data_IF_961189785955
#
_entry.id   IF_961189785955
#
_cell.length_a   1.000
_cell.length_b   1.000
_cell.length_c   1.000
_cell.angle_alpha   90.00
_cell.angle_beta   90.00
_cell.angle_gamma   90.00
#
_symmetry.space_group_name_H-M   'P 1'
#
loop_
_entity.id
_entity.type
_entity.pdbx_description
1 polymer ?
#
# COMPACT_ATOMS: atom_id res chain seq x y z
N UNK A 1 22.62 20.75 8.89
CA UNK A 1 22.82 19.16 8.96
C UNK A 1 21.19 18.72 9.58
N UNK A 2 20.71 18.35 8.13
CA UNK A 2 19.18 17.29 8.26
C UNK A 2 19.69 15.98 8.53
N UNK A 3 19.21 15.50 9.78
CA UNK A 3 19.29 14.17 10.10
C UNK A 3 17.79 13.82 9.25
N UNK A 4 18.04 12.97 7.89
CA UNK A 4 16.92 12.10 7.60
C UNK A 4 16.93 10.95 7.89
N UNK A 5 15.75 10.45 8.49
CA UNK A 5 15.86 9.10 9.25
C UNK A 5 15.20 8.48 7.79
N UNK A 6 16.13 7.49 7.19
CA UNK A 6 15.38 6.47 6.58
C UNK A 6 14.03 6.13 7.55
N UNK A 7 13.35 5.83 6.27
CA UNK A 7 12.42 4.89 6.59
C UNK A 7 13.08 3.18 6.03
N UNK A 8 13.31 2.37 6.73
CA UNK A 8 13.81 1.15 6.95
C UNK A 8 12.44 0.36 5.65
N UNK A 9 11.76 0.66 4.51
CA UNK A 9 11.09 -0.55 4.05
C UNK A 9 11.56 -2.43 4.01
N UNK A 10 12.74 -2.25 3.54
CA UNK A 10 13.12 -3.60 3.51
C UNK A 10 12.64 -4.59 4.61
N UNK A 11 11.80 -4.00 5.95
CA UNK A 11 11.31 -5.11 6.84
C UNK A 11 9.54 -4.91 6.05
N UNK A 12 9.44 -4.28 5.71
CA UNK A 12 7.81 -4.15 5.37
C UNK A 12 7.26 -5.55 4.19
N UNK A 13 8.62 -6.08 3.23
CA UNK A 13 7.77 -7.41 2.26
C UNK A 13 7.48 -8.25 2.87
N UNK A 14 8.13 -8.47 4.23
CA UNK A 14 7.32 -9.67 5.16
C UNK A 14 6.19 -9.75 5.30
N UNK A 15 5.14 -8.79 5.17
CA UNK A 15 3.78 -8.53 6.33
C UNK A 15 2.43 -8.60 5.04
N UNK A 16 2.66 -9.99 4.31
CA UNK A 16 1.68 -9.74 3.83
C UNK A 16 0.63 -10.72 3.91
N UNK A 17 0.59 -11.13 4.75
CA UNK A 17 -0.40 -12.28 5.68
C UNK A 17 -0.93 -11.18 6.92
N UNK A 18 -2.31 -10.54 6.28
CA UNK A 18 -3.05 -9.96 6.97
C UNK A 18 -4.15 -10.58 8.13
N UNK A 19 -3.58 -10.81 8.97
CA UNK A 19 -4.67 -11.73 10.30
C UNK A 19 -4.79 -10.44 11.03
N UNK A 20 -6.33 -9.88 10.81
CA UNK A 20 -6.83 -8.80 11.59
C UNK A 20 -7.90 -9.44 12.87
N UNK A 21 -6.76 -9.51 13.85
CA UNK A 21 -6.73 -9.81 15.47
C UNK A 21 -7.59 -8.45 16.38
N UNK A 22 -9.37 -8.54 16.55
CA UNK A 22 -9.51 -7.53 17.07
C UNK A 22 -9.49 -8.01 18.72
N UNK A 23 -8.34 -6.59 19.04
CA UNK A 23 -8.17 -6.84 20.47
C UNK A 23 -9.25 -6.57 21.44
N UNK A 24 -10.18 -6.85 22.19
CA UNK A 24 -10.57 -6.68 23.27
C UNK A 24 -9.56 -6.32 24.78
N UNK A 25 -9.52 -5.08 24.73
CA UNK A 25 -8.84 -4.71 25.91
C UNK A 25 -9.54 -4.85 27.61
N UNK A 26 -8.70 -5.67 28.14
CA UNK A 26 -9.09 -6.19 29.47
C UNK A 26 -7.29 -5.51 30.35
N UNK A 27 -7.91 -4.43 31.36
CA UNK A 27 -6.25 -4.22 31.91
C UNK A 27 -6.55 -5.00 33.05
N UNK A 28 -5.47 -4.99 33.94
CA UNK A 28 -5.15 -6.21 34.98
C UNK A 28 -4.51 -5.00 35.79
N UNK A 29 -4.44 -5.23 37.40
CA UNK A 29 -4.43 -4.32 38.48
C UNK A 29 -3.11 -4.52 39.01
N UNK A 30 -2.29 -3.54 39.72
CA UNK A 30 -0.96 -3.38 39.49
C UNK A 30 -0.23 -4.42 40.98
N UNK A 31 1.08 -4.99 41.02
CA UNK A 31 1.52 -5.74 42.29
C UNK A 31 2.61 -4.81 42.67
N UNK A 32 3.36 -5.41 44.04
CA UNK A 32 4.02 -4.05 44.46
C UNK A 32 5.69 -4.77 44.33
N UNK A 33 6.42 -3.78 44.72
CA UNK A 33 8.17 -4.08 44.88
C UNK A 33 8.44 -4.44 45.78
N UNK A 34 9.65 -5.31 45.56
CA UNK A 34 10.44 -5.83 46.60
C UNK A 34 12.01 -5.79 45.94
N UNK A 35 12.75 -4.99 46.89
CA UNK A 35 14.02 -4.82 46.48
C UNK A 35 15.00 -6.10 47.45
N UNK A 36 15.75 -6.66 46.57
CA UNK A 36 16.97 -6.98 47.49
C UNK A 36 18.59 -7.36 46.62
N UNK A 37 19.54 -6.67 47.22
CA UNK A 37 20.96 -6.91 46.97
C UNK A 37 21.69 -7.34 47.01
N UNK A 38 23.20 -7.41 46.12
CA UNK A 38 23.72 -8.32 45.69
C UNK A 38 24.97 -8.94 46.53
N UNK A 39 25.49 -10.54 46.18
CA UNK A 39 26.05 -11.05 46.88
C UNK A 39 27.70 -11.34 45.30
N UNK A 40 28.67 -11.82 46.24
CA UNK A 40 29.94 -11.44 45.05
C UNK A 40 29.99 -12.87 44.16
N UNK A 41 30.94 -11.99 43.28
CA UNK A 41 31.85 -12.89 42.31
C UNK A 41 32.80 -13.73 42.57
N UNK A 42 32.51 -15.43 42.00
CA UNK A 42 34.00 -16.30 42.06
C UNK A 42 33.72 -16.23 40.70
N UNK A 43 35.06 -16.35 40.06
CA UNK A 43 35.87 -16.42 38.89
C UNK A 43 35.90 -18.38 38.82
N UNK A 44 35.44 -18.72 37.86
CA UNK A 44 35.42 -20.18 37.52
C UNK A 44 36.24 -20.39 36.37
N UNK A 45 37.32 -20.97 35.75
CA UNK A 45 37.82 -21.29 34.48
C UNK A 45 36.83 -21.67 33.36
N UNK A 46 37.48 -21.41 32.34
CA UNK A 46 36.74 -21.92 31.18
C UNK A 46 36.08 -23.80 31.57
N UNK A 47 35.18 -23.75 31.22
CA UNK A 47 34.26 -24.92 31.19
C UNK A 47 34.00 -24.55 29.48
N UNK A 48 33.77 -25.92 28.33
CA UNK A 48 33.16 -25.31 27.10
C UNK A 48 31.94 -25.07 27.12
N UNK A 49 31.26 -24.12 26.59
CA UNK A 49 29.81 -23.88 26.41
C UNK A 49 29.27 -25.33 26.01
N UNK A 50 28.36 -25.98 26.67
CA UNK A 50 27.75 -27.04 26.18
C UNK A 50 26.94 -26.41 24.92
N UNK A 51 27.34 -26.69 23.76
CA UNK A 51 26.30 -26.94 22.38
C UNK A 51 24.62 -27.37 22.81
N UNK A 52 24.47 -26.31 23.23
CA UNK A 52 22.65 -26.80 23.16
C UNK A 52 22.08 -26.97 21.75
N UNK A 53 22.20 -28.48 21.91
CA UNK A 53 21.44 -29.71 20.56
C UNK A 53 20.06 -28.40 20.49
N UNK A 54 19.91 -27.94 19.36
CA UNK A 54 18.47 -27.58 18.68
C UNK A 54 17.22 -28.47 19.62
N UNK A 55 16.60 -27.82 20.08
CA UNK A 55 14.90 -28.25 20.52
C UNK A 55 14.24 -28.40 19.58
N UNK A 56 13.60 -29.27 19.15
CA UNK A 56 12.56 -29.44 18.03
C UNK A 56 11.09 -29.74 19.21
N UNK A 57 10.07 -28.75 18.49
CA UNK A 57 8.99 -27.99 19.23
C UNK A 57 7.55 -28.70 18.81
N UNK A 58 7.76 -28.55 17.30
CA UNK A 58 6.56 -29.15 16.81
C UNK A 58 7.03 -30.03 15.22
N UNK A 59 6.51 -30.80 15.54
CA UNK A 59 6.90 -31.38 13.91
C UNK A 59 5.22 -31.14 13.13
N UNK A 60 5.61 -30.56 11.50
CA UNK A 60 4.66 -30.77 10.83
C UNK A 60 4.90 -31.54 9.67
N UNK A 61 3.94 -32.19 9.29
CA UNK A 61 3.92 -33.61 8.69
C UNK A 61 5.60 -34.26 8.91
N UNK A 62 6.12 -34.27 7.79
CA UNK A 62 7.44 -35.05 8.34
C UNK A 62 8.59 -33.92 8.16
N UNK A 63 8.33 -32.29 8.62
CA UNK A 63 9.61 -31.25 8.56
C UNK A 63 9.37 -31.03 10.15
N UNK A 64 10.60 -30.34 10.86
CA UNK A 64 10.77 -30.03 12.27
C UNK A 64 10.79 -28.84 12.20
N UNK A 65 10.45 -27.60 13.57
CA UNK A 65 10.36 -26.44 13.63
C UNK A 65 10.74 -26.37 14.75
N UNK A 66 11.83 -26.02 15.22
CA UNK A 66 13.26 -26.06 16.20
C UNK A 66 12.88 -25.01 17.56
N UNK A 67 13.50 -25.14 18.67
CA UNK A 67 13.66 -23.74 19.17
C UNK A 67 14.54 -22.61 18.42
N UNK A 68 15.30 -22.93 18.04
CA UNK A 68 16.12 -22.03 17.12
C UNK A 68 15.18 -21.44 16.00
N UNK A 69 14.31 -21.91 15.24
CA UNK A 69 13.57 -21.12 13.92
C UNK A 69 12.36 -20.05 14.71
N UNK A 70 11.80 -20.89 15.77
CA UNK A 70 10.84 -19.86 16.77
C UNK A 70 12.03 -18.37 16.98
N UNK A 71 12.71 -18.85 17.90
CA UNK A 71 13.37 -17.35 18.07
C UNK A 71 13.96 -16.65 17.30
N UNK A 72 14.62 -17.01 16.19
CA UNK A 72 14.75 -16.11 14.82
C UNK A 72 13.99 -15.20 14.72
N UNK A 73 12.73 -16.39 14.10
CA UNK A 73 11.04 -15.42 13.70
C UNK A 73 10.76 -14.56 14.73
N UNK A 74 10.61 -14.90 16.09
CA UNK A 74 10.35 -14.00 17.47
C UNK A 74 11.15 -12.56 17.23
N UNK A 75 12.24 -12.68 16.77
CA UNK A 75 13.27 -11.74 16.69
C UNK A 75 12.97 -11.07 15.51
N UNK A 76 12.49 -11.23 14.45
CA UNK A 76 12.27 -10.39 13.45
C UNK A 76 10.82 -9.88 13.62
N UNK A 77 9.64 -10.33 14.04
CA UNK A 77 8.57 -10.35 14.83
C UNK A 77 8.97 -8.79 15.49
N UNK A 78 9.64 -8.75 16.89
CA UNK A 78 9.96 -7.92 17.86
C UNK A 78 10.40 -6.65 17.29
N UNK A 79 11.39 -6.74 15.92
CA UNK A 79 12.37 -5.66 15.21
C UNK A 79 11.20 -5.27 14.33
N UNK A 80 10.03 -5.94 13.59
CA UNK A 80 9.03 -4.68 12.99
C UNK A 80 8.04 -4.20 13.70
N UNK A 81 7.38 -4.68 14.96
CA UNK A 81 6.55 -4.21 16.39
C UNK A 81 7.28 -2.77 16.11
N UNK A 82 8.57 -2.71 16.41
CA UNK A 82 9.46 -1.92 17.35
C UNK A 82 9.94 -0.41 16.07
N UNK A 83 9.64 -0.99 14.98
CA UNK A 83 10.12 0.04 13.95
C UNK A 83 8.66 0.82 13.71
N UNK A 84 7.58 -0.57 13.94
CA UNK A 84 6.06 0.34 13.54
C UNK A 84 5.81 1.62 14.84
N UNK A 85 6.16 1.07 15.66
CA UNK A 85 5.71 1.68 17.17
C UNK A 85 4.69 1.07 18.22
N UNK A 86 4.86 -0.13 17.48
CA UNK A 86 3.45 -0.90 18.22
C UNK A 86 3.98 -1.83 19.37
N UNK A 87 3.54 -1.96 20.75
CA UNK A 87 3.62 -2.19 21.92
C UNK A 87 3.69 -4.06 21.57
N UNK A 88 4.31 -5.01 21.64
CA UNK A 88 4.54 -6.21 21.49
C UNK A 88 3.12 -6.82 22.76
N UNK A 89 2.60 -7.95 22.61
CA UNK A 89 1.83 -8.65 23.49
C UNK A 89 3.22 -9.25 24.34
N UNK A 90 2.26 -10.15 25.30
CA UNK A 90 3.00 -10.92 26.28
C UNK A 90 4.01 -11.92 25.52
N UNK A 91 5.31 -12.52 25.72
CA UNK A 91 5.79 -13.67 25.51
C UNK A 91 5.20 -14.89 24.86
N UNK A 92 4.25 -15.11 26.05
CA UNK A 92 3.69 -16.37 25.60
C UNK A 92 2.64 -16.43 23.97
N UNK A 93 1.94 -15.12 24.39
CA UNK A 93 1.42 -14.78 22.95
C UNK A 93 1.47 -14.60 21.50
N UNK A 94 3.09 -14.50 21.76
CA UNK A 94 3.81 -13.83 20.32
C UNK A 94 4.21 -15.48 19.97
N UNK A 95 4.73 -16.20 21.16
CA UNK A 95 5.05 -17.33 20.80
C UNK A 95 4.25 -18.06 20.13
N UNK A 96 2.98 -18.08 20.77
CA UNK A 96 2.04 -18.75 20.45
C UNK A 96 2.00 -18.08 18.43
N UNK A 97 1.54 -17.12 18.64
CA UNK A 97 1.35 -16.56 16.93
C UNK A 97 2.23 -16.65 15.92
N UNK A 98 3.33 -16.39 16.50
CA UNK A 98 5.04 -17.15 15.83
C UNK A 98 4.68 -18.46 15.05
N UNK A 99 4.54 -19.41 16.41
CA UNK A 99 4.53 -20.68 16.18
C UNK A 99 3.49 -21.42 14.92
N UNK A 100 1.79 -20.68 15.51
CA UNK A 100 1.15 -20.93 14.15
C UNK A 100 1.51 -20.59 12.58
N UNK A 101 2.26 -19.32 13.29
CA UNK A 101 2.56 -18.50 11.26
C UNK A 101 3.88 -19.66 11.06
N UNK A 102 4.48 -20.32 11.57
CA UNK A 102 5.54 -21.59 11.14
C UNK A 102 5.15 -22.41 11.03
N UNK A 103 3.64 -23.11 11.57
CA UNK A 103 3.46 -24.31 11.18
C UNK A 103 2.74 -23.75 9.80
N UNK A 104 2.19 -22.89 9.80
CA UNK A 104 1.20 -22.48 8.41
C UNK A 104 2.40 -22.41 7.13
N UNK A 105 3.47 -21.63 7.24
CA UNK A 105 5.06 -21.79 6.15
C UNK A 105 5.03 -23.20 6.15
N UNK A 106 5.55 -23.62 6.60
CA UNK A 106 6.01 -24.96 5.98
C UNK A 106 4.81 -26.07 5.67
N UNK A 107 3.12 -25.71 6.14
CA UNK A 107 2.26 -26.70 5.10
C UNK A 107 2.55 -25.49 3.84
N UNK A 108 2.85 -24.37 3.57
CA UNK A 108 2.40 -24.32 2.34
C UNK A 108 3.76 -24.34 1.60
N UNK A 109 4.82 -24.33 1.68
CA UNK A 109 5.88 -24.84 1.24
C UNK A 109 6.25 -26.38 0.88
N UNK A 110 5.53 -27.28 1.95
CA UNK A 110 5.54 -28.72 1.50
C UNK A 110 4.34 -29.06 0.20
N UNK A 111 3.21 -27.85 0.25
CA UNK A 111 1.76 -27.78 -0.64
C UNK A 111 2.76 -27.47 -2.08
N UNK A 112 3.91 -26.90 -1.67
CA UNK A 112 4.30 -25.98 -3.58
C UNK A 112 5.17 -27.07 -3.84
N UNK A 113 6.03 -27.92 -3.01
CA UNK A 113 6.62 -29.03 -3.29
C UNK A 113 5.70 -29.80 -3.91
N UNK A 114 4.78 -30.37 -3.46
CA UNK A 114 3.44 -31.31 -3.87
C UNK A 114 3.42 -31.34 -4.73
N UNK A 115 2.72 -29.86 -5.15
CA UNK A 115 2.37 -29.59 -6.34
C UNK A 115 2.97 -29.16 -7.86
N UNK A 116 4.26 -29.08 -7.60
CA UNK A 116 5.35 -29.38 -8.22
C UNK A 116 5.24 -27.12 -8.68
N UNK A 117 5.12 -26.61 -7.92
CA UNK A 117 5.29 -25.13 -8.06
C UNK A 117 7.04 -24.68 -7.34
N UNK A 118 7.27 -24.70 -8.06
CA UNK A 118 9.25 -24.26 -7.98
C UNK A 118 9.10 -22.60 -8.15
N UNK A 119 10.56 -22.06 -8.19
CA UNK A 119 10.95 -20.77 -8.39
C UNK A 119 12.40 -21.36 -8.40
N UNK A 120 12.60 -20.40 -9.69
CA UNK A 120 14.28 -20.83 -10.17
C UNK A 120 14.90 -19.18 -9.92
N UNK A 121 16.23 -19.25 -9.71
CA UNK A 121 17.12 -18.48 -8.64
C UNK A 121 17.21 -16.75 -9.75
N UNK A 122 17.09 -17.58 -10.94
CA UNK A 122 16.61 -16.51 -11.92
C UNK A 122 15.96 -15.32 -11.51
N UNK A 123 14.49 -15.90 -11.30
CA UNK A 123 13.62 -15.05 -10.71
C UNK A 123 13.44 -14.88 -9.26
N UNK A 124 14.00 -15.27 -8.59
CA UNK A 124 14.51 -14.74 -6.90
C UNK A 124 15.41 -13.93 -6.95
N UNK A 125 16.63 -13.72 -8.06
CA UNK A 125 17.81 -12.20 -8.28
C UNK A 125 16.75 -11.23 -8.72
N UNK A 126 15.94 -11.32 -10.13
CA UNK A 126 15.26 -10.57 -10.61
C UNK A 126 14.15 -9.61 -9.27
N UNK A 127 13.79 -10.24 -8.16
CA UNK A 127 12.75 -10.13 -7.28
C UNK A 127 13.62 -9.18 -6.37
N UNK A 128 14.40 -9.65 -6.07
CA UNK A 128 15.67 -8.98 -4.86
C UNK A 128 16.03 -7.44 -5.76
N UNK A 129 16.27 -7.88 -7.36
CA UNK A 129 17.06 -6.07 -7.92
C UNK A 129 16.22 -5.46 -7.84
N UNK A 130 14.58 -5.56 -7.64
CA UNK A 130 13.09 -5.02 -8.14
C UNK A 130 13.54 -4.41 -6.51
N UNK A 131 13.05 -4.91 -5.74
CA UNK A 131 13.20 -4.42 -4.30
C UNK A 131 14.46 -3.61 -3.92
N UNK A 132 15.83 -3.89 -4.99
CA UNK A 132 16.81 -2.45 -4.51
C UNK A 132 16.52 -1.56 -5.32
N UNK A 133 15.71 -1.68 -6.46
CA UNK A 133 15.32 -0.61 -7.36
C UNK A 133 13.84 0.29 -6.57
N UNK A 134 13.36 -0.39 -6.14
CA UNK A 134 12.26 0.64 -5.22
C UNK A 134 12.69 1.29 -4.40
N UNK A 135 13.79 0.47 -3.18
CA UNK A 135 14.59 1.47 -2.54
C UNK A 135 15.42 2.23 -3.07
N UNK A 136 14.96 2.68 -4.06
CA UNK A 136 16.35 3.52 -5.16
C UNK A 136 18.08 3.35 -5.05
N UNK A 137 18.45 1.67 -4.38
CA UNK A 137 19.35 1.41 -4.14
C UNK A 137 20.15 0.97 -5.38
N UNK A 138 21.57 0.57 -5.18
CA UNK A 138 22.10 -0.22 -6.00
C UNK A 138 22.27 -1.93 -5.84
N UNK A 139 22.00 -2.79 -6.58
CA UNK A 139 22.20 -3.72 -6.16
C UNK A 139 23.44 -4.54 -5.04
N UNK A 140 24.69 -4.02 -4.72
CA UNK A 140 25.70 -3.57 -3.89
C UNK A 140 25.48 -2.77 -2.91
N UNK A 141 24.59 -1.57 -3.57
CA UNK A 141 24.45 -0.82 -1.97
C UNK A 141 23.50 -1.58 -0.88
N UNK A 142 22.51 -2.26 -1.34
CA UNK A 142 21.49 -2.88 -0.89
C UNK A 142 22.12 -4.27 -0.52
N UNK A 143 23.10 -4.86 -0.62
CA UNK A 143 23.78 -6.14 -0.16
C UNK A 143 24.47 -5.83 1.07
N UNK A 144 25.12 -4.49 0.86
CA UNK A 144 25.98 -3.73 2.63
C UNK A 144 24.77 -3.66 3.21
N UNK A 145 23.90 -2.69 2.64
CA UNK A 145 22.63 -2.63 4.00
C UNK A 145 22.48 -3.91 4.65
N UNK A 146 22.15 -5.18 3.85
CA UNK A 146 21.56 -6.20 4.49
C UNK A 146 22.52 -6.71 5.68
N UNK A 147 23.81 -6.56 4.91
CA UNK A 147 24.60 -6.99 5.97
C UNK A 147 25.37 -5.97 7.32
N UNK A 148 24.90 -4.69 7.12
CA UNK A 148 24.96 -3.67 8.26
C UNK A 148 23.54 -4.05 9.56
N UNK A 149 22.74 -4.57 8.87
CA UNK A 149 21.13 -5.18 9.46
C UNK A 149 21.43 -6.11 9.91
N UNK A 150 22.45 -7.13 9.78
CA UNK A 150 22.69 -8.54 10.39
C UNK A 150 22.55 -9.23 9.60
N UNK A 151 21.70 -9.44 8.42
CA UNK A 151 21.16 -9.85 7.42
C UNK A 151 21.78 -10.80 6.57
N UNK A 152 22.42 -12.02 6.71
CA UNK A 152 22.99 -12.48 5.14
C UNK A 152 22.37 -13.03 4.30
N UNK A 153 23.16 -11.99 3.49
CA UNK A 153 22.58 -12.44 1.96
C UNK A 153 21.73 -13.67 1.26
N UNK A 154 22.91 -14.71 1.75
CA UNK A 154 22.30 -16.15 1.46
C UNK A 154 20.69 -16.70 2.20
N UNK A 155 20.84 -15.74 3.60
CA UNK A 155 19.25 -16.34 4.28
C UNK A 155 18.38 -15.33 3.32
N UNK A 156 18.28 -14.07 3.25
CA UNK A 156 17.89 -13.24 2.76
C UNK A 156 17.58 -13.77 1.04
N UNK A 157 17.95 -14.17 0.31
CA UNK A 157 17.41 -14.56 -0.78
C UNK A 157 16.87 -16.00 -0.35
N UNK A 158 16.90 -16.50 0.50
CA UNK A 158 15.85 -17.86 0.61
C UNK A 158 14.53 -17.63 0.95
N UNK A 159 14.46 -15.90 2.10
CA UNK A 159 13.48 -15.49 2.56
C UNK A 159 12.93 -15.23 1.04
N UNK A 160 13.44 -14.63 0.55
CA UNK A 160 12.49 -13.74 -0.87
C UNK A 160 12.07 -15.20 -1.85
N UNK A 161 13.04 -15.98 -2.23
CA UNK A 161 12.09 -17.75 -2.46
C UNK A 161 11.14 -18.38 -1.73
N UNK A 162 11.06 -18.09 -0.45
CA UNK A 162 9.75 -18.56 0.04
C UNK A 162 8.54 -17.78 -0.23
N UNK A 163 8.75 -16.59 -0.17
CA UNK A 163 7.83 -15.00 -0.80
C UNK A 163 7.04 -15.83 -2.22
N UNK A 164 7.90 -15.75 -2.97
CA UNK A 164 7.75 -15.98 -4.65
C UNK A 164 6.69 -17.31 -4.19
N UNK A 165 7.01 -17.86 -3.28
CA UNK A 165 6.59 -19.54 -4.10
C UNK A 165 5.16 -19.14 -3.10
N UNK A 166 4.99 -18.85 -1.95
CA UNK A 166 3.70 -18.63 -1.65
C UNK A 166 2.61 -17.37 -2.41
N UNK A 167 3.44 -16.64 -3.16
CA UNK A 167 2.77 -15.77 -3.94
C UNK A 167 2.50 -16.53 -5.15
N UNK A 168 3.31 -17.32 -5.80
CA UNK A 168 2.40 -18.97 -6.56
C UNK A 168 1.87 -19.57 -6.00
N UNK A 169 1.17 -19.44 -5.21
CA UNK A 169 0.33 -20.59 -4.42
C UNK A 169 -0.83 -19.74 -5.03
N UNK A 170 -0.81 -18.44 -4.13
CA UNK A 170 -1.95 -17.28 -4.05
C UNK A 170 -2.60 -17.56 -5.56
N UNK A 171 -1.45 -17.20 -6.64
CA UNK A 171 -1.77 -16.96 -8.04
C UNK A 171 -2.45 -17.65 -8.54
N UNK A 172 -2.16 -19.11 -8.44
CA UNK A 172 -2.27 -20.29 -9.03
C UNK A 172 -3.79 -21.06 -8.25
N UNK A 173 -3.94 -20.62 -6.72
CA UNK A 173 -4.98 -21.33 -6.33
C UNK A 173 -6.18 -20.63 -5.80
N UNK A 174 -5.70 -19.34 -5.97
CA UNK A 174 -6.74 -18.22 -5.42
C UNK A 174 -7.28 -16.96 -6.53
N UNK A 175 -5.88 -16.33 -6.76
CA UNK A 175 -5.97 -14.94 -7.79
C UNK A 175 -6.48 -15.84 -9.41
N UNK A 176 -6.53 -16.66 -9.81
CA UNK A 176 -6.93 -16.81 -11.21
C UNK A 176 -8.29 -17.45 -11.45
N UNK A 177 -8.88 -17.98 -10.06
CA UNK A 177 -10.51 -18.10 -9.50
C UNK A 177 -11.32 -17.59 -9.28
N UNK A 178 -10.79 -16.25 -9.01
CA UNK A 178 -11.60 -15.29 -8.29
C UNK A 178 -11.62 -13.78 -9.52
N UNK A 179 -13.57 -14.44 -9.65
CA UNK A 179 -13.92 -13.50 -10.35
C UNK A 179 -14.95 -12.28 -9.84
N UNK A 180 -15.11 -11.20 -10.69
CA UNK A 180 -15.79 -10.61 -9.42
C UNK A 180 -16.80 -10.09 -10.84
N UNK A 181 -18.55 -10.07 -10.72
CA UNK A 181 -18.87 -9.58 -11.94
C UNK A 181 -20.05 -7.90 -11.55
N UNK A 182 -20.32 -7.86 -12.79
CA UNK A 182 -20.91 -6.41 -12.98
C UNK A 182 -21.75 -6.42 -11.66
N UNK A 183 -22.40 -6.54 -11.55
CA UNK A 183 -23.64 -6.33 -10.52
C UNK A 183 -22.96 -6.30 -8.85
N UNK A 184 -21.65 -7.12 -8.83
CA UNK A 184 -21.42 -7.09 -7.40
C UNK A 184 -20.44 -5.50 -7.46
N UNK A 185 -20.06 -5.14 -8.87
CA UNK A 185 -19.31 -4.17 -8.53
C UNK A 185 -20.73 -2.92 -8.66
N UNK A 186 -21.70 -3.04 -8.82
CA UNK A 186 -22.73 -1.75 -8.99
C UNK A 186 -23.05 -1.79 -7.25
N UNK A 187 -23.46 -2.71 -7.13
CA UNK A 187 -23.61 -3.19 -5.45
C UNK A 187 -22.80 -2.42 -4.45
N UNK A 188 -21.40 -2.88 -4.55
CA UNK A 188 -20.61 -2.09 -3.75
C UNK A 188 -20.66 -0.76 -4.06
N UNK A 189 -20.42 0.36 -5.47
CA UNK A 189 -21.37 1.34 -5.47
C UNK A 189 -22.06 2.27 -4.73
N UNK A 190 -23.32 0.98 -4.75
CA UNK A 190 -24.20 1.94 -3.92
C UNK A 190 -24.33 1.46 -2.44
N UNK A 191 -23.52 0.66 -2.10
CA UNK A 191 -23.43 1.07 -0.74
C UNK A 191 -21.98 1.98 -0.40
N UNK A 192 -20.91 1.83 -1.15
CA UNK A 192 -20.56 2.81 -0.83
C UNK A 192 -20.66 4.65 -1.02
N UNK A 193 -22.08 4.70 -1.94
CA UNK A 193 -22.60 6.18 -2.40
C UNK A 193 -23.35 6.29 -0.79
N UNK A 194 -24.02 5.44 -0.43
CA UNK A 194 -25.43 5.51 0.72
C UNK A 194 -24.32 5.30 2.25
N UNK A 195 -23.07 4.81 1.81
CA UNK A 195 -22.07 5.41 3.49
C UNK A 195 -21.52 6.67 3.39
N UNK A 196 -21.42 6.84 2.21
CA UNK A 196 -20.41 8.16 1.71
C UNK A 196 -21.45 9.02 1.56
N UNK A 197 -21.70 10.58 2.24
CA UNK A 197 -22.04 11.74 1.90
C UNK A 197 -21.34 11.87 0.31
N UNK A 198 -21.21 12.71 -0.19
CA UNK A 198 -21.13 13.58 -1.76
C UNK A 198 -19.83 14.07 -1.63
N UNK A 199 -19.48 14.43 -0.45
CA UNK A 199 -18.79 15.71 -0.12
C UNK A 199 -17.84 14.95 1.01
N UNK A 200 -16.06 15.47 1.11
CA UNK A 200 -15.38 14.68 2.46
C UNK A 200 -14.62 16.04 2.90
N UNK A 201 -14.48 16.15 3.93
CA UNK A 201 -13.84 17.51 4.44
C UNK A 201 -12.77 17.57 5.79
N UNK A 202 -11.71 18.20 4.79
CA UNK A 202 -10.54 17.93 5.83
C UNK A 202 -10.67 18.46 7.09
N UNK A 203 -10.79 18.11 8.26
CA UNK A 203 -11.11 19.29 9.63
C UNK A 203 -10.21 19.23 10.51
N UNK A 204 -10.08 20.11 11.40
CA UNK A 204 -9.38 20.55 12.33
C UNK A 204 -10.62 21.37 13.80
N UNK A 205 -10.31 20.59 15.07
CA UNK A 205 -11.32 21.48 15.51
C UNK A 205 -10.40 22.12 16.49
N UNK A 206 -11.11 23.08 17.35
CA UNK A 206 -10.57 22.94 19.11
C UNK A 206 -12.17 22.97 19.82
N UNK A 207 -12.05 22.31 21.03
CA UNK A 207 -13.30 21.55 21.29
C UNK A 207 -13.12 22.59 23.47
N UNK A 208 -13.64 22.85 23.77
CA UNK A 208 -13.50 23.68 25.38
C UNK A 208 -15.04 22.61 25.69
N UNK A 209 -14.51 21.75 26.76
CA UNK A 209 -15.84 20.73 27.69
C UNK A 209 -16.28 21.81 28.39
N UNK A 210 -17.72 21.54 28.45
CA UNK A 210 -18.58 22.33 29.18
C UNK A 210 -19.63 20.73 30.49
N UNK A 211 -19.03 20.74 31.69
CA UNK A 211 -19.83 19.63 32.22
C UNK A 211 -21.35 19.87 32.26
N UNK A 212 -21.62 18.86 32.60
CA UNK A 212 -23.64 18.37 31.88
C UNK A 212 -24.46 19.17 33.25
N UNK A 213 -23.57 19.16 34.39
CA UNK A 213 -24.08 19.91 35.67
C UNK A 213 -23.35 21.65 35.92
N UNK A 214 -22.60 21.64 34.82
CA UNK A 214 -22.08 23.31 35.05
C UNK A 214 -23.41 24.74 35.29
N UNK A 215 -22.69 25.22 36.59
CA UNK A 215 -23.30 26.43 37.04
C UNK A 215 -23.00 27.52 36.05
N UNK A 216 -24.08 28.66 35.72
CA UNK A 216 -24.33 29.66 34.57
C UNK A 216 -22.65 30.20 34.40
N UNK A 217 -21.68 30.64 35.41
CA UNK A 217 -20.19 30.99 35.73
C UNK A 217 -19.29 30.44 35.33
N UNK A 218 -19.79 28.59 35.38
CA UNK A 218 -18.95 27.83 34.89
C UNK A 218 -18.87 27.92 33.16
N UNK A 219 -20.17 28.21 32.80
CA UNK A 219 -20.20 28.03 31.28
C UNK A 219 -19.99 29.28 30.58
N UNK A 220 -19.86 30.82 31.26
CA UNK A 220 -19.58 31.58 30.97
C UNK A 220 -17.81 31.76 30.85
N UNK A 221 -17.33 31.15 31.78
CA UNK A 221 -15.56 31.17 32.08
C UNK A 221 -15.28 30.08 30.53
N UNK A 222 -16.36 29.24 30.04
CA UNK A 222 -15.53 27.80 29.30
C UNK A 222 -15.98 29.24 27.61
N UNK A 223 -16.93 29.92 27.64
CA UNK A 223 -17.50 30.63 26.63
C UNK A 223 -16.07 31.75 26.68
N UNK A 224 -15.93 31.92 27.15
CA UNK A 224 -14.23 32.72 27.16
C UNK A 224 -13.53 32.35 27.07
N UNK A 225 -13.03 31.23 27.50
CA UNK A 225 -12.18 30.19 26.89
C UNK A 225 -11.87 30.08 25.44
N UNK A 226 -13.00 29.92 24.98
CA UNK A 226 -13.74 29.62 23.35
C UNK A 226 -13.34 31.21 22.97
N UNK A 227 -13.96 32.21 22.75
CA UNK A 227 -13.78 33.56 22.79
C UNK A 227 -12.01 33.73 22.77
N UNK A 228 -11.68 33.79 23.75
CA UNK A 228 -9.89 33.63 23.15
C UNK A 228 -9.03 33.04 22.77
N UNK A 229 -9.40 31.81 22.20
CA UNK A 229 -8.77 30.87 20.96
C UNK A 229 -9.31 31.35 19.38
N UNK A 230 -10.91 31.76 19.44
CA UNK A 230 -10.95 32.42 18.42
C UNK A 230 -9.91 33.50 18.21
N UNK A 231 -10.17 34.44 18.69
CA UNK A 231 -9.89 35.76 18.74
C UNK A 231 -7.86 35.47 18.50
N UNK A 232 -7.46 34.79 18.90
CA UNK A 232 -6.03 33.80 18.61
C UNK A 232 -5.71 33.69 17.33
N UNK A 233 -6.63 32.56 16.96
CA UNK A 233 -6.37 32.30 15.69
C UNK A 233 -6.88 33.50 14.46
N UNK A 234 -7.93 34.44 14.64
CA UNK A 234 -8.45 35.47 13.97
C UNK A 234 -7.25 36.28 13.42
N UNK A 235 -6.10 36.57 15.03
CA UNK A 235 -4.97 37.56 14.80
C UNK A 235 -4.10 36.54 14.28
N UNK A 236 -3.83 35.59 13.67
CA UNK A 236 -3.18 34.84 12.89
C UNK A 236 -2.44 33.72 13.49
N UNK A 237 -2.38 33.33 14.43
CA UNK A 237 -2.11 32.30 15.43
C UNK A 237 -2.00 30.98 14.68
N UNK A 238 -1.03 30.14 14.32
CA UNK A 238 -1.84 28.82 14.14
C UNK A 238 -2.53 27.92 14.74
N UNK A 239 -3.33 27.17 13.77
CA UNK A 239 -4.92 26.89 14.23
C UNK A 239 -3.99 25.77 15.41
N UNK A 240 -3.37 25.10 15.12
CA UNK A 240 -3.09 23.57 15.77
C UNK A 240 -1.94 23.87 17.34
N UNK A 241 -1.54 25.58 17.01
CA UNK A 241 -1.13 25.59 18.15
C UNK A 241 -2.06 26.08 19.25
N UNK A 242 -2.83 26.79 18.86
CA UNK A 242 -4.23 27.21 19.53
C UNK A 242 -4.92 26.16 20.11
N UNK A 243 -5.22 24.98 18.97
CA UNK A 243 -5.92 23.56 19.37
C UNK A 243 -5.05 23.19 20.54
N UNK A 244 -3.74 22.91 20.34
CA UNK A 244 -3.19 22.79 21.37
C UNK A 244 -3.13 23.41 22.98
N UNK A 245 -3.71 24.64 22.82
CA UNK A 245 -3.33 25.54 24.28
C UNK A 245 -4.82 25.54 24.49
N UNK A 246 -5.92 25.23 23.83
CA UNK A 246 -6.90 25.72 24.29
C UNK A 246 -8.30 24.51 24.14
N UNK A 247 -7.62 23.28 23.55
CA UNK A 247 -8.74 22.55 23.58
C UNK A 247 -8.63 21.39 24.39
N UNK A 248 -9.68 21.22 24.95
CA UNK A 248 -10.00 19.65 25.76
C UNK A 248 -9.66 18.91 24.84
N UNK A 249 -9.74 18.47 23.51
CA UNK A 249 -10.41 17.34 22.83
C UNK A 249 -9.16 16.41 22.95
N UNK A 250 -9.27 15.09 23.31
CA UNK A 250 -7.88 13.97 22.76
C UNK A 250 -6.77 14.26 21.85
N UNK A 251 -6.88 15.31 20.65
CA UNK A 251 -6.58 15.52 19.78
C UNK A 251 -5.80 16.93 19.50
N UNK A 252 -6.15 17.76 20.63
CA UNK A 252 -5.75 18.34 20.88
C UNK A 252 -4.14 19.06 20.95
N UNK A 253 -3.36 17.75 21.12
CA UNK A 253 -1.83 17.63 20.78
C UNK A 253 -1.41 17.41 19.21
N UNK A 254 -2.01 17.13 18.72
CA UNK A 254 -2.38 16.58 17.04
C UNK A 254 -2.54 17.70 16.71
N UNK A 255 -2.53 18.96 17.15
CA UNK A 255 -3.34 20.53 16.45
C UNK A 255 -5.10 20.45 16.06
N UNK A 256 -5.28 19.63 16.46
CA UNK A 256 -7.30 18.84 16.94
C UNK A 256 -7.47 18.23 15.39
N UNK A 257 -6.76 17.89 14.65
CA UNK A 257 -7.12 17.28 13.56
C UNK A 257 -7.72 16.04 13.26
N UNK A 258 -8.82 16.34 12.96
CA UNK A 258 -10.00 15.04 12.67
C UNK A 258 -9.82 14.18 11.25
N UNK A 259 -8.78 14.72 10.13
CA UNK A 259 -8.47 14.02 9.09
C UNK A 259 -9.67 14.21 8.51
N UNK A 260 -10.32 13.36 6.92
CA UNK A 260 -10.99 13.62 6.00
C UNK A 260 -12.15 13.02 6.89
N UNK A 261 -13.92 13.71 6.52
CA UNK A 261 -14.44 13.29 7.20
C UNK A 261 -15.71 13.64 6.15
N UNK A 262 -16.96 12.54 6.13
CA UNK A 262 -17.86 12.54 5.43
C UNK A 262 -19.11 13.68 5.89
N UNK A 263 -19.89 14.18 5.85
CA UNK A 263 -21.09 15.12 6.70
C UNK A 263 -21.96 14.02 7.66
N UNK A 264 -22.07 12.90 7.08
CA UNK A 264 -22.76 11.56 7.99
C UNK A 264 -22.21 11.69 9.03
N UNK A 265 -20.49 11.56 9.23
CA UNK A 265 -19.64 11.18 9.97
C UNK A 265 -19.22 12.24 11.11
N UNK A 266 -19.73 13.34 11.35
CA UNK A 266 -19.64 14.55 11.47
C UNK A 266 -20.34 14.78 12.67
N UNK A 267 -20.50 15.54 13.79
CA UNK A 267 -21.64 16.29 14.38
C UNK A 267 -22.68 16.86 13.92
N UNK A 268 -23.66 16.69 14.32
CA UNK A 268 -24.91 17.41 13.35
C UNK A 268 -24.38 19.33 13.66
N UNK A 269 -23.93 19.44 14.34
CA UNK A 269 -23.63 21.14 14.82
C UNK A 269 -22.56 21.51 13.78
N UNK A 270 -21.88 20.29 13.26
CA UNK A 270 -20.77 20.93 12.36
C UNK A 270 -21.09 20.64 11.02
N UNK A 271 -22.13 19.45 10.81
CA UNK A 271 -22.26 19.30 9.49
C UNK A 271 -23.10 20.59 8.60
N UNK A 272 -23.40 21.20 9.06
CA UNK A 272 -24.42 22.44 8.28
C UNK A 272 -23.38 23.16 7.96
N UNK A 273 -22.50 24.26 9.07
CA UNK A 273 -21.76 25.33 8.93
C UNK A 273 -20.37 24.74 8.10
N UNK A 274 -20.03 23.55 7.99
CA UNK A 274 -18.58 23.05 7.08
C UNK A 274 -19.48 22.94 5.69
N UNK A 275 -20.45 22.54 5.39
CA UNK A 275 -21.09 22.87 4.01
C UNK A 275 -20.80 24.03 3.11
N UNK A 276 -20.73 25.08 4.28
CA UNK A 276 -20.79 26.94 3.78
C UNK A 276 -19.80 26.81 3.38
N UNK A 277 -18.49 26.17 4.01
CA UNK A 277 -16.89 26.99 4.45
C UNK A 277 -16.19 26.57 3.35
N UNK A 278 -15.08 27.28 2.97
CA UNK A 278 -14.57 27.11 1.84
C UNK A 278 -12.79 27.03 2.46
N UNK A 279 -11.98 25.76 1.81
CA UNK A 279 -10.83 25.51 2.25
C UNK A 279 -9.88 26.54 2.62
N UNK A 280 -9.57 26.77 3.94
CA UNK A 280 -8.78 27.64 4.65
C UNK A 280 -9.60 28.59 5.86
N UNK A 281 -10.93 28.47 5.79
CA UNK A 281 -11.74 29.11 6.90
C UNK A 281 -12.18 28.58 7.66
N UNK A 282 -12.06 29.59 9.19
CA UNK A 282 -12.63 28.88 10.62
C UNK A 282 -13.73 29.30 10.62
N UNK A 283 -14.54 28.55 11.39
CA UNK A 283 -15.61 28.79 11.74
C UNK A 283 -16.09 29.94 13.09
N UNK A 284 -16.97 30.25 13.22
CA UNK A 284 -17.33 30.61 14.86
C UNK A 284 -17.69 29.93 15.91
N UNK A 285 -17.98 30.45 16.84
CA UNK A 285 -17.91 29.71 17.89
C UNK A 285 -19.53 28.67 17.78
N UNK A 286 -18.93 27.59 18.18
CA UNK A 286 -20.82 26.53 17.97
C UNK A 286 -20.70 26.16 19.35
N UNK A 287 -21.83 25.85 19.75
CA UNK A 287 -22.05 25.20 20.81
C UNK A 287 -22.67 23.84 20.83
N UNK A 288 -22.19 22.43 21.84
CA UNK A 288 -23.24 21.59 21.46
C UNK A 288 -23.48 21.33 23.37
N UNK A 289 -24.39 20.11 23.54
CA UNK A 289 -24.46 19.84 25.13
C UNK A 289 -23.13 19.95 25.62
N UNK A 290 -21.99 19.07 24.97
CA UNK A 290 -20.92 18.96 25.83
C UNK A 290 -19.77 19.71 25.93
N UNK A 291 -20.22 21.40 24.94
CA UNK A 291 -19.31 22.54 25.33
C UNK A 291 -19.05 23.23 23.92
N UNK A 292 -18.29 23.81 24.03
CA UNK A 292 -17.93 25.11 22.60
C UNK A 292 -17.13 24.54 21.43
N UNK A 293 -17.13 24.40 20.48
CA UNK A 293 -16.59 24.46 19.14
C UNK A 293 -16.02 25.30 18.20
N UNK A 294 -14.59 25.57 17.73
CA UNK A 294 -14.12 25.73 16.62
C UNK A 294 -14.09 24.88 15.41
N UNK A 295 -14.15 25.18 14.54
CA UNK A 295 -13.66 24.66 13.24
C UNK A 295 -13.05 24.74 12.30
N UNK A 296 -11.87 24.50 11.80
CA UNK A 296 -11.10 24.68 10.45
C UNK A 296 -11.88 23.82 9.40
N UNK A 297 -11.81 23.98 8.21
CA UNK A 297 -11.69 23.39 6.87
C UNK A 297 -10.45 23.52 6.35
N UNK A 298 -9.48 22.59 6.44
CA UNK A 298 -8.78 22.80 6.00
C UNK A 298 -8.42 22.62 4.38
N UNK A 299 -9.32 21.36 4.06
CA UNK A 299 -9.38 21.07 2.84
C UNK A 299 -10.68 20.46 2.55
N UNK A 300 -11.48 20.51 1.08
CA UNK A 300 -12.83 20.08 0.86
C UNK A 300 -12.94 19.11 -0.26
N UNK A 301 -13.11 17.86 -0.75
CA UNK A 301 -12.70 17.16 -1.66
C UNK A 301 -14.51 16.54 -1.96
N UNK A 302 -14.57 16.97 -3.51
CA UNK A 302 -16.24 16.11 -3.69
C UNK A 302 -15.72 15.20 -4.52
N UNK A 303 -16.42 13.72 -3.86
CA UNK A 303 -15.77 12.41 -4.59
C UNK A 303 -16.74 12.25 -5.90
N UNK A 304 -17.88 13.36 -5.79
CA UNK A 304 -18.31 13.55 -7.83
C UNK A 304 -17.46 14.16 -8.33
N UNK A 305 -16.35 14.87 -8.21
CA UNK A 305 -15.48 15.57 -9.14
C UNK A 305 -15.90 14.86 -10.47
N UNK A 306 -16.27 15.32 -11.28
CA UNK A 306 -15.52 14.37 -12.92
C UNK A 306 -14.01 14.22 -13.52
N UNK A 307 -13.60 13.10 -13.56
CA UNK A 307 -12.53 12.87 -13.81
C UNK A 307 -12.81 13.13 -15.38
N UNK A 308 -11.77 14.16 -16.07
CA UNK A 308 -11.96 14.46 -17.20
C UNK A 308 -10.49 14.41 -17.69
N UNK A 309 -10.14 13.52 -18.68
CA UNK A 309 -8.80 13.51 -19.15
C UNK A 309 -8.77 13.69 -20.84
N UNK A 310 -7.56 13.78 -21.04
CA UNK A 310 -7.34 14.26 -22.59
C UNK A 310 -7.08 13.08 -23.41
N UNK A 311 -7.97 12.32 -23.79
CA UNK A 311 -7.95 11.61 -24.58
C UNK A 311 -7.25 11.72 -26.34
N UNK A 312 -6.76 10.64 -26.62
CA UNK A 312 -5.65 10.76 -28.02
C UNK A 312 -6.15 9.63 -28.80
N UNK A 313 -6.85 10.19 -30.26
CA UNK A 313 -6.93 8.85 -31.25
C UNK A 313 -5.71 9.10 -32.42
N UNK A 314 -4.95 7.80 -31.87
CA UNK A 314 -4.06 7.45 -33.12
C UNK A 314 -3.79 6.48 -33.22
N UNK A 315 -3.01 6.34 -34.59
CA UNK A 315 -2.79 5.43 -35.38
C UNK A 315 -0.99 4.83 -35.37
N UNK A 316 -0.23 3.38 -35.44
CA UNK A 316 0.87 3.58 -35.25
C UNK A 316 1.45 2.73 -36.49
N UNK A 317 2.57 2.41 -36.82
CA UNK A 317 3.35 1.18 -37.75
C UNK A 317 4.14 1.15 -36.51
N UNK A 318 4.73 -0.03 -36.27
CA UNK A 318 5.89 -0.45 -35.75
C UNK A 318 6.77 -1.40 -36.51
N UNK A 319 7.63 -1.35 -35.92
CA UNK A 319 8.74 -2.10 -36.79
C UNK A 319 9.17 -3.56 -35.68
N UNK A 320 9.24 -4.47 -34.90
CA UNK A 320 9.63 -5.20 -33.71
C UNK A 320 11.58 -5.00 -34.24
N UNK A 321 11.84 -4.65 -33.23
CA UNK A 321 13.43 -5.65 -33.01
C UNK A 321 13.46 -6.74 -32.32
N UNK A 322 13.96 -8.05 -33.07
CA UNK A 322 13.99 -9.41 -32.46
C UNK A 322 15.44 -9.65 -32.98
N UNK A 323 15.28 -11.19 -32.97
CA UNK A 323 16.87 -11.94 -33.43
C UNK A 323 16.72 -11.89 -35.05
N UNK A 324 15.56 -11.77 -35.45
CA UNK A 324 15.97 -11.74 -37.00
C UNK A 324 15.96 -10.33 -37.40
N UNK A 325 15.69 -9.04 -36.94
CA UNK A 325 15.08 -7.67 -36.68
C UNK A 325 16.35 -6.94 -36.04
N UNK A 326 17.89 -6.68 -35.98
CA UNK A 326 18.35 -5.77 -35.51
C UNK A 326 18.01 -4.80 -35.34
N UNK A 327 18.30 -3.78 -34.53
CA UNK A 327 18.22 -2.55 -34.63
C UNK A 327 18.35 -1.45 -35.17
N UNK A 328 19.04 -1.90 -36.10
CA UNK A 328 19.82 -1.00 -36.89
C UNK A 328 18.85 -1.13 -38.24
N UNK A 329 18.61 -2.17 -38.38
CA UNK A 329 17.43 -2.44 -39.58
C UNK A 329 16.01 -2.07 -39.42
N UNK A 330 15.78 -2.54 -37.97
CA UNK A 330 14.20 -1.98 -37.60
C UNK A 330 14.38 -0.54 -37.45
N UNK A 331 15.52 -0.02 -37.25
CA UNK A 331 15.67 1.99 -37.37
C UNK A 331 15.79 2.07 -39.00
N UNK A 332 16.09 1.64 -39.90
CA UNK A 332 16.43 1.92 -41.18
C UNK A 332 14.95 1.70 -41.80
N UNK A 333 14.69 0.65 -41.24
CA UNK A 333 12.84 0.32 -42.26
C UNK A 333 12.02 1.39 -41.67
N UNK A 334 11.82 1.65 -40.41
CA UNK A 334 10.93 2.75 -40.13
C UNK A 334 11.49 4.07 -40.53
N UNK A 335 12.68 4.57 -40.87
CA UNK A 335 12.98 6.11 -41.74
C UNK A 335 12.59 6.00 -42.89
N UNK A 336 12.60 4.77 -43.99
CA UNK A 336 12.20 4.57 -45.38
C UNK A 336 11.00 4.82 -45.26
N UNK A 337 9.98 4.25 -44.19
CA UNK A 337 8.29 4.37 -43.99
C UNK A 337 8.21 5.30 -43.66
N UNK A 338 8.84 6.57 -43.09
CA UNK A 338 8.70 7.85 -43.05
C UNK A 338 8.83 8.63 -43.98
N UNK A 339 9.45 8.36 -44.71
CA UNK A 339 9.88 9.44 -46.06
C UNK A 339 9.20 8.70 -46.83
N UNK A 340 8.64 7.65 -47.23
CA UNK A 340 7.13 7.38 -48.18
C UNK A 340 5.70 8.30 -47.60
N UNK A 341 5.61 8.15 -46.14
CA UNK A 341 4.66 8.90 -45.89
C UNK A 341 4.57 10.45 -46.02
N UNK A 342 5.88 10.77 -45.98
CA UNK A 342 6.09 12.56 -46.12
C UNK A 342 5.90 12.61 -47.47
N UNK A 343 6.44 11.70 -48.41
CA UNK A 343 6.22 11.59 -49.83
C UNK A 343 4.58 11.61 -50.44
N UNK A 344 3.78 11.48 -49.54
CA UNK A 344 2.53 11.65 -49.78
C UNK A 344 1.40 9.87 -49.98
N UNK A 345 2.41 9.06 -49.93
CA UNK A 345 2.22 7.70 -49.38
C UNK A 345 0.71 7.91 -48.01
N UNK A 346 0.04 6.83 -47.96
CA UNK A 346 -1.29 7.04 -46.98
C UNK A 346 -0.95 6.31 -45.45
N UNK A 347 -0.68 6.31 -44.69
CA UNK A 347 -0.04 6.05 -43.43
C UNK A 347 -1.00 4.70 -43.21
N UNK A 348 -2.40 4.69 -43.82
CA UNK A 348 -2.97 3.48 -42.86
C UNK A 348 -2.84 2.60 -44.44
N UNK A 349 -2.34 2.41 -45.34
CA UNK A 349 -1.84 2.10 -46.32
C UNK A 349 -0.20 1.42 -46.30
N UNK A 350 0.21 2.13 -45.65
CA UNK A 350 1.55 1.66 -45.12
C UNK A 350 1.84 1.32 -43.65
N UNK A 351 1.15 1.37 -43.02
CA UNK A 351 0.70 0.15 -41.72
C UNK A 351 0.55 -1.12 -41.48
N UNK A 352 -0.64 -1.31 -43.10
CA UNK A 352 -1.43 -2.73 -43.31
C UNK A 352 -0.28 -3.25 -43.78
N UNK A 353 0.77 -2.71 -44.72
CA UNK A 353 1.79 -3.77 -45.34
C UNK A 353 2.80 -3.58 -44.63
N UNK A 354 3.39 -2.66 -43.55
CA UNK A 354 4.81 -3.23 -43.11
C UNK A 354 4.56 -3.23 -41.73
N UNK A 355 3.47 -2.79 -40.38
CA UNK A 355 3.62 -2.93 -39.28
C UNK A 355 3.27 -4.34 -38.47
N UNK A 356 4.46 -4.59 -37.52
CA UNK A 356 4.32 -5.99 -36.90
C UNK A 356 3.15 -6.02 -35.99
N UNK A 357 2.64 -4.73 -35.84
CA UNK A 357 1.28 -4.63 -35.02
C UNK A 357 0.26 -5.33 -35.33
N UNK A 358 -0.66 -5.66 -33.75
CA UNK A 358 -1.91 -6.35 -34.55
C UNK A 358 -2.78 -5.31 -35.25
N UNK A 359 -2.76 -4.32 -35.09
CA UNK A 359 -3.50 -3.44 -35.20
C UNK A 359 -3.42 -2.87 -37.38
N UNK A 360 -2.11 -3.27 -37.48
CA UNK A 360 -2.11 -3.03 -38.67
C UNK A 360 -3.12 -3.41 -40.09
N UNK A 361 -3.93 -4.73 -39.70
CA UNK A 361 -5.07 -4.74 -40.16
C UNK A 361 -6.12 -4.09 -40.38
N UNK A 362 -6.10 -2.65 -39.54
CA UNK A 362 -7.18 -1.94 -39.39
C UNK A 362 -5.94 -0.57 -39.69
N UNK A 363 -4.57 -0.28 -40.58
CA UNK A 363 -4.39 0.81 -40.75
C UNK A 363 -3.86 0.93 -39.91
N UNK A 364 -2.76 0.51 -38.63
CA UNK A 364 -2.28 0.99 -37.27
C UNK A 364 -3.18 1.52 -36.45
N UNK A 365 -4.57 1.96 -36.74
CA UNK A 365 -5.50 2.56 -35.49
C UNK A 365 -5.69 1.66 -34.24
N UNK A 366 -5.32 2.64 -33.14
CA UNK A 366 -5.14 1.97 -31.82
C UNK A 366 -6.47 2.65 -31.02
N UNK A 367 -7.41 3.39 -31.66
CA UNK A 367 -8.33 3.96 -31.20
C UNK A 367 -8.42 4.93 -30.18
N UNK A 368 -8.78 5.18 -29.15
CA UNK A 368 -9.17 6.52 -28.23
C UNK A 368 -7.91 6.23 -27.15
N UNK A 369 -6.87 6.70 -26.99
CA UNK A 369 -5.94 6.15 -25.84
C UNK A 369 -6.01 7.38 -25.07
N UNK A 370 -5.70 7.10 -23.00
CA UNK A 370 -6.14 7.80 -22.20
C UNK A 370 -4.42 7.71 -22.17
N UNK A 371 -4.13 9.04 -20.79
CA UNK A 371 -2.50 8.69 -19.96
C UNK A 371 -2.36 7.39 -19.25
N UNK A 372 -1.71 7.35 -19.43
CA UNK A 372 -1.36 5.62 -18.61
C UNK A 372 -1.30 4.63 -19.97
N UNK A 373 -2.33 4.51 -20.81
CA UNK A 373 -2.54 3.19 -21.70
C UNK A 373 -0.88 2.50 -22.93
N UNK A 374 -0.46 3.29 -22.70
CA UNK A 374 0.44 3.33 -23.27
C UNK A 374 2.00 3.32 -22.89
N UNK A 375 3.22 2.47 -23.33
CA UNK A 375 4.60 2.82 -22.59
C UNK A 375 5.21 4.31 -22.81
N UNK A 376 5.96 4.79 -21.67
CA UNK A 376 6.00 6.25 -21.24
C UNK A 376 6.89 6.85 -22.79
N UNK A 377 7.52 6.50 -23.27
CA UNK A 377 8.48 6.68 -24.43
C UNK A 377 7.01 7.30 -25.80
N UNK A 378 6.48 6.25 -25.87
CA UNK A 378 5.34 6.35 -27.19
C UNK A 378 3.45 7.50 -26.39
N UNK A 379 3.82 7.29 -25.10
CA UNK A 379 3.16 8.63 -24.65
C UNK A 379 3.30 9.99 -24.75
N UNK A 380 5.08 10.11 -24.59
CA UNK A 380 5.63 11.44 -24.62
C UNK A 380 5.66 11.63 -25.94
N UNK A 381 5.83 10.92 -27.05
CA UNK A 381 6.04 11.14 -28.33
C UNK A 381 4.91 11.87 -28.84
N UNK A 382 3.57 10.55 -28.58
CA UNK A 382 2.57 11.27 -29.00
C UNK A 382 1.42 12.12 -28.16
N UNK A 383 1.90 12.94 -27.30
CA UNK A 383 1.53 13.89 -26.39
C UNK A 383 2.19 14.96 -27.00
N UNK A 384 3.81 15.23 -27.76
CA UNK A 384 4.52 16.06 -28.28
C UNK A 384 3.41 16.65 -29.53
N UNK A 385 2.82 15.32 -30.38
CA UNK A 385 2.24 15.72 -31.94
C UNK A 385 1.41 16.79 -31.81
N UNK A 386 1.51 17.60 -33.02
CA UNK A 386 -0.05 18.00 -33.13
C UNK A 386 -0.79 17.16 -34.16
N UNK A 387 -2.08 17.04 -34.40
CA UNK A 387 -3.45 16.63 -35.13
C UNK A 387 -3.18 16.21 -36.79
N UNK A 388 -2.98 15.55 -36.64
CA UNK A 388 -2.81 14.75 -37.94
C UNK A 388 -0.98 14.70 -38.43
N UNK A 389 -0.35 14.91 -37.18
CA UNK A 389 1.14 15.14 -37.40
C UNK A 389 1.90 13.83 -37.25
N UNK A 390 3.03 13.21 -37.70
CA UNK A 390 3.47 11.87 -38.01
C UNK A 390 4.58 12.15 -37.22
N UNK A 391 5.22 11.03 -36.24
CA UNK A 391 6.09 11.84 -35.33
C UNK A 391 7.63 11.26 -35.91
N UNK A 392 8.68 11.78 -35.44
CA UNK A 392 9.95 11.07 -35.73
C UNK A 392 10.32 9.53 -35.14
N UNK A 393 10.91 8.75 -35.41
CA UNK A 393 10.80 7.50 -35.20
C UNK A 393 11.24 7.34 -33.76
N UNK A 394 10.37 6.54 -32.91
CA UNK A 394 10.07 6.19 -31.51
C UNK A 394 10.61 5.17 -31.39
N UNK A 395 11.72 5.32 -30.59
CA UNK A 395 11.74 4.04 -29.77
C UNK A 395 11.62 3.30 -28.69
N UNK A 396 10.36 1.87 -28.74
CA UNK A 396 10.13 1.61 -27.34
C UNK A 396 10.62 -0.04 -27.26
N UNK A 397 10.46 -0.41 -25.48
CA UNK A 397 10.68 -1.72 -25.63
C UNK A 397 10.61 -2.72 -26.92
N UNK A 398 9.20 -2.57 -27.77
CA UNK A 398 8.78 -3.54 -28.43
C UNK A 398 9.14 -3.13 -29.48
N UNK A 399 10.30 -2.20 -29.92
CA UNK A 399 11.35 -2.09 -31.58
C UNK A 399 11.25 -0.30 -31.86
N UNK A 400 10.89 -0.30 -32.92
CA UNK A 400 10.47 1.00 -33.52
C UNK A 400 8.92 1.64 -34.12
N UNK A 401 8.24 2.73 -33.75
CA UNK A 401 7.54 3.21 -34.36
C UNK A 401 7.33 4.31 -34.83
N UNK A 402 6.30 4.50 -36.06
CA UNK A 402 5.90 5.78 -36.26
C UNK A 402 4.38 5.88 -35.92
N UNK A 403 4.15 7.53 -35.02
CA UNK A 403 2.78 7.11 -34.57
C UNK A 403 2.06 8.76 -35.05
N UNK A 404 0.71 8.69 -35.43
CA UNK A 404 0.50 9.92 -35.88
C UNK A 404 -1.10 10.04 -35.56
N UNK A 405 -0.84 11.55 -34.67
CA UNK A 405 -2.19 11.69 -34.27
C UNK A 405 -3.55 11.99 -34.81
N UNK A 406 -4.66 11.80 -34.86
CA UNK A 406 -6.04 11.44 -35.44
C UNK A 406 -6.78 12.59 -35.18
N UNK A 407 -6.73 12.89 -33.75
CA UNK A 407 -7.79 13.47 -32.79
C UNK A 407 -7.60 13.80 -31.64
N UNK A 408 -7.95 14.35 -30.51
CA UNK A 408 -7.95 14.57 -29.11
C UNK A 408 -9.11 15.09 -28.85
N UNK A 409 -9.50 14.84 -27.75
CA UNK A 409 -11.24 14.85 -27.43
C UNK A 409 -10.89 14.75 -25.41
N UNK A 410 -11.29 15.76 -24.70
CA UNK A 410 -11.78 15.23 -23.36
C UNK A 410 -12.80 14.72 -23.04
N UNK A 411 -12.21 13.64 -22.08
CA UNK A 411 -13.54 12.98 -21.77
C UNK A 411 -13.75 12.49 -20.51
N UNK A 412 -14.84 12.35 -19.83
CA UNK A 412 -15.06 12.29 -18.67
C UNK A 412 -15.22 10.38 -18.23
N UNK A 413 -14.50 9.95 -17.55
CA UNK A 413 -14.16 8.86 -17.43
C UNK A 413 -14.41 8.74 -16.05
N UNK A 414 -15.42 9.26 -15.30
CA UNK A 414 -15.11 9.45 -13.80
C UNK A 414 -16.28 7.93 -13.37
N UNK A 415 -16.86 7.20 -13.90
CA UNK A 415 -17.58 6.26 -13.87
C UNK A 415 -16.50 5.14 -14.63
N UNK A 416 -15.84 4.74 -15.32
CA UNK A 416 -15.23 3.75 -15.44
C UNK A 416 -14.20 3.33 -14.75
N UNK A 417 -13.69 4.83 -14.07
CA UNK A 417 -12.22 4.68 -13.04
C UNK A 417 -13.24 3.98 -11.96
N UNK A 418 -13.99 4.65 -11.51
CA UNK A 418 -15.48 4.50 -10.37
C UNK A 418 -15.73 2.33 -10.11
N UNK A 419 -15.96 2.48 -11.62
CA UNK A 419 -16.19 1.33 -11.64
C UNK A 419 -14.99 -0.13 -11.61
N UNK A 420 -13.50 0.69 -12.06
CA UNK A 420 -12.32 0.07 -12.10
C UNK A 420 -11.62 -0.41 -10.61
N UNK A 421 -12.05 0.85 -10.02
CA UNK A 421 -11.12 1.03 -8.41
C UNK A 421 -12.32 -0.15 -7.50
N UNK A 422 -13.47 0.10 -7.93
CA UNK A 422 -14.71 -0.87 -7.02
C UNK A 422 -14.03 -2.48 -7.50
N UNK A 423 -13.94 -2.74 -8.69
CA UNK A 423 -13.91 -4.06 -9.32
C UNK A 423 -12.15 -4.55 -8.67
N UNK A 424 -11.23 -3.72 -8.40
CA UNK A 424 -10.06 -4.25 -7.73
C UNK A 424 -10.02 -4.29 -6.37
N UNK A 425 -11.35 -3.38 -5.70
CA UNK A 425 -10.81 -3.50 -4.64
C UNK A 425 -11.94 -4.41 -3.93
N UNK A 426 -12.80 -5.20 -5.11
CA UNK A 426 -13.65 -6.38 -4.71
C UNK A 426 -12.92 -7.60 -4.99
N UNK A 427 -12.31 -7.66 -6.10
CA UNK A 427 -11.03 -8.65 -6.20
C UNK A 427 -10.36 -8.92 -5.13
N UNK A 428 -9.59 -7.82 -4.76
CA UNK A 428 -8.86 -7.90 -4.04
C UNK A 428 -9.11 -8.90 -2.33
N UNK A 429 -10.56 -8.00 -2.35
CA UNK A 429 -11.17 -8.84 -0.77
C UNK A 429 -11.42 -9.89 -0.94
N UNK A 430 -11.91 -10.38 -2.14
CA UNK A 430 -12.58 -11.53 -2.34
C UNK A 430 -11.14 -12.93 -2.56
N UNK A 431 -10.08 -12.26 -3.49
CA UNK A 431 -8.55 -13.06 -3.41
C UNK A 431 -7.86 -12.86 -1.54
N UNK A 432 -8.04 -11.95 -0.88
CA UNK A 432 -7.77 -12.41 0.49
C UNK A 432 -8.44 -13.48 1.16
N UNK A 433 -10.22 -12.93 1.37
CA UNK A 433 -10.79 -13.96 1.83
C UNK A 433 -10.80 -15.02 1.32
N UNK A 434 -10.56 -15.90 0.11
CA UNK A 434 -10.27 -16.80 -0.38
C UNK A 434 -9.22 -17.64 -0.24
N UNK A 435 -8.04 -16.34 0.43
CA UNK A 435 -6.88 -17.21 0.41
C UNK A 435 -6.58 -17.34 1.46
N UNK A 436 -7.44 -17.06 2.69
CA UNK A 436 -7.79 -17.25 4.24
C UNK A 436 -8.21 -18.51 4.14
N UNK A 437 -9.31 -18.68 3.99
CA UNK A 437 -10.08 -20.00 3.36
C UNK A 437 -8.53 -21.72 3.06
N UNK A 438 -8.42 -21.21 2.56
CA UNK A 438 -7.40 -22.13 1.59
C UNK A 438 -6.35 -22.09 2.82
N UNK A 439 -5.55 -21.40 3.45
CA UNK A 439 -4.74 -21.26 4.34
C UNK A 439 -5.50 -22.40 5.27
N UNK A 440 -6.52 -22.23 5.84
CA UNK A 440 -7.33 -22.92 6.95
C UNK A 440 -7.33 -24.26 6.51
N UNK A 441 -7.90 -24.43 5.45
CA UNK A 441 -7.95 -25.91 4.26
C UNK A 441 -6.75 -26.82 4.80
N UNK A 442 -5.64 -25.68 4.68
CA UNK A 442 -4.20 -26.63 4.14
C UNK A 442 -3.76 -26.79 5.53
N UNK A 443 -4.27 -25.86 6.58
CA UNK A 443 -3.89 -26.28 8.06
C UNK A 443 -4.89 -26.81 8.72
N UNK A 444 -6.12 -27.42 8.54
CA UNK A 444 -6.52 -28.53 9.14
C UNK A 444 -6.50 -29.83 8.41
N UNK A 445 -5.82 -30.04 7.16
CA UNK A 445 -5.20 -31.00 6.62
C UNK A 445 -3.93 -31.34 7.24
N UNK A 446 -2.86 -30.49 7.38
CA UNK A 446 -1.81 -30.34 7.87
C UNK A 446 -1.34 -31.30 9.29
N UNK A 447 -0.71 -32.45 9.14
CA UNK A 447 -0.64 -32.99 10.50
C UNK A 447 0.41 -32.32 11.33
N UNK A 448 0.22 -31.88 12.31
CA UNK A 448 0.84 -31.33 13.56
C UNK A 448 1.10 -32.07 14.90
N UNK A 449 1.94 -32.23 15.62
CA UNK A 449 2.70 -32.66 16.74
C UNK A 449 3.57 -31.96 17.61
N UNK A 450 2.68 -31.29 18.57
CA UNK A 450 3.51 -30.52 19.59
C UNK A 450 4.46 -31.69 20.36
N UNK A 451 5.97 -31.33 20.48
CA UNK A 451 6.20 -32.39 21.30
C UNK A 451 6.67 -31.33 22.72
N UNK A 452 6.21 -32.12 23.61
CA UNK A 452 5.76 -31.77 25.00
C UNK A 452 6.67 -32.64 25.87
N UNK A 453 7.64 -31.51 26.82
CA UNK A 453 8.90 -32.08 27.86
C UNK A 453 8.19 -33.64 28.38
N UNK A 454 8.41 -34.26 27.61
CA UNK A 454 8.38 -35.55 28.61
C UNK A 454 9.35 -35.49 29.95
N UNK A 455 9.24 -34.59 30.80
CA UNK A 455 9.78 -34.99 32.33
C UNK A 455 10.56 -36.33 32.62
#
# INVERSE_FOLDING_TARGET
MASGRLRCPILFVLCMLGMSAAFAQTSPPPAPASAAAPAPSTSRTGAAVPVSLDRVLVVVNDEAITQFDLAEQRRIVLAQLKASNITPPSNDVLDKQVMERLIVERGLLQYAKDNGIRVDDTTVERTILRVAEENKLKPDEFRKLLEREGIAYPAYREDVRRQVVVQRIREREVDSKVAVSDAEVDNYLATIAAQSGEDEYQLSHVYVTVPEQATPDVVDTRRKRAETALAQINSGKDFAEVAASYSDAPDASSGGNLGWRTPARLPSVFADVVRTMKPGQVSGIMRSAGGFHIVKLADARNRNQPTVVDQTHARHILIKVNETTSEAEGKTKIDRLKDRIASGAKFEEVARVNSDDTSSAKGGDLGWISPGDTVPDFERAMSALAVDQVSEPVRTPFGWHLIQVLERRKQDVTQERRREQARNALRQRKSDEQFDDFIRQLRDRTYVEYKTDER
#
